data_IF_217111504788
#
_entry.id   IF_217111504788
#
_cell.length_a   1.000
_cell.length_b   1.000
_cell.length_c   1.000
_cell.angle_alpha   90.00
_cell.angle_beta   90.00
_cell.angle_gamma   90.00
#
_symmetry.space_group_name_H-M   'P 1'
#
loop_
_entity.id
_entity.type
_entity.pdbx_description
1 polymer ?
#
# COMPACT_ATOMS: atom_id res chain seq x y z
N UNK A 1 0.12 -5.29 -37.46
CA UNK A 1 0.08 -4.37 -36.43
C UNK A 1 0.55 -3.99 -35.65
N UNK A 2 1.69 -3.18 -35.36
CA UNK A 2 2.41 -3.06 -34.28
C UNK A 2 1.25 -2.31 -33.30
N UNK A 3 2.10 -2.88 -31.44
CA UNK A 3 0.85 -2.90 -30.68
C UNK A 3 2.00 -2.36 -29.07
N UNK A 4 3.11 -1.63 -29.67
CA UNK A 4 3.65 -1.81 -28.88
C UNK A 4 3.33 -0.06 -28.00
N UNK A 5 3.36 -0.14 -26.68
CA UNK A 5 3.00 1.24 -26.31
C UNK A 5 3.76 2.58 -26.89
N UNK A 6 4.72 2.43 -27.25
CA UNK A 6 5.53 3.71 -27.96
C UNK A 6 4.79 4.35 -29.08
N UNK A 7 3.84 3.28 -29.29
CA UNK A 7 3.07 3.07 -30.88
C UNK A 7 1.72 4.00 -30.82
N UNK A 8 0.64 4.10 -29.97
CA UNK A 8 0.42 4.95 -29.59
C UNK A 8 0.89 6.63 -29.48
N UNK A 9 -0.45 7.56 -29.57
CA UNK A 9 -0.49 9.04 -30.05
C UNK A 9 -0.31 9.73 -28.49
N UNK A 10 0.26 10.57 -28.65
CA UNK A 10 0.30 11.22 -27.62
C UNK A 10 -1.29 11.40 -27.52
N UNK A 11 -1.59 11.46 -25.92
CA UNK A 11 -3.12 11.55 -25.60
C UNK A 11 -3.49 10.97 -24.29
N UNK A 12 -4.11 10.63 -23.61
CA UNK A 12 -4.78 10.19 -22.88
C UNK A 12 -5.04 8.61 -22.93
N UNK A 13 -5.32 7.68 -23.74
CA UNK A 13 -4.38 6.34 -23.53
C UNK A 13 -3.24 6.31 -23.76
N UNK A 14 -1.99 6.64 -23.96
CA UNK A 14 -1.23 6.72 -24.12
C UNK A 14 -0.51 6.91 -22.49
N UNK A 15 -1.17 7.71 -21.71
CA UNK A 15 -0.64 8.63 -20.40
C UNK A 15 -1.33 7.24 -19.57
N UNK A 16 -2.06 6.83 -20.02
CA UNK A 16 -3.05 6.11 -18.90
C UNK A 16 -1.93 4.15 -19.10
N UNK A 17 -1.24 3.81 -20.04
CA UNK A 17 -0.85 3.23 -20.04
C UNK A 17 0.88 3.68 -19.82
N UNK A 18 1.26 4.48 -19.52
CA UNK A 18 2.49 4.74 -18.84
C UNK A 18 2.20 4.89 -17.61
N UNK A 19 1.21 5.43 -16.98
CA UNK A 19 0.83 5.56 -15.49
C UNK A 19 0.62 4.54 -15.04
N UNK A 20 0.23 3.04 -15.61
CA UNK A 20 -0.41 1.88 -15.24
C UNK A 20 1.20 0.84 -15.19
N UNK A 21 2.48 1.48 -15.96
CA UNK A 21 3.45 0.65 -15.64
C UNK A 21 4.59 1.50 -14.79
N UNK A 22 4.89 3.19 -14.54
CA UNK A 22 5.52 3.84 -13.43
C UNK A 22 4.92 2.84 -12.44
N UNK A 23 3.03 3.25 -12.13
CA UNK A 23 2.19 2.35 -10.63
C UNK A 23 2.61 1.07 -10.43
N UNK A 24 2.83 0.12 -11.58
CA UNK A 24 3.29 -1.16 -11.18
C UNK A 24 5.00 -1.02 -10.19
N UNK A 25 6.03 -0.32 -11.26
CA UNK A 25 7.40 -0.14 -10.92
C UNK A 25 7.15 0.41 -9.34
N UNK A 26 6.57 1.52 -9.35
CA UNK A 26 6.47 1.87 -8.06
C UNK A 26 6.06 1.05 -6.60
N UNK A 27 5.08 0.45 -6.83
CA UNK A 27 4.89 -1.22 -5.99
C UNK A 27 5.52 -1.84 -6.09
N UNK A 28 6.22 -2.29 -6.84
CA UNK A 28 7.63 -3.37 -6.57
C UNK A 28 7.64 -4.02 -5.18
N UNK A 29 8.36 -2.58 -3.92
CA UNK A 29 9.06 -3.07 -2.78
C UNK A 29 7.52 -4.01 -2.17
N UNK A 30 6.26 -3.34 -2.34
CA UNK A 30 5.20 -4.56 -1.92
C UNK A 30 4.79 -5.52 -3.00
N UNK A 31 4.86 -5.52 -3.59
CA UNK A 31 4.85 -6.50 -4.73
C UNK A 31 5.65 -7.83 -4.49
N UNK A 32 7.08 -7.40 -4.25
CA UNK A 32 8.21 -8.59 -4.40
C UNK A 32 7.96 -8.78 -2.69
N UNK A 33 7.71 -8.27 -1.64
CA UNK A 33 7.39 -8.70 -0.58
C UNK A 33 5.97 -9.49 -0.61
N UNK A 34 4.98 -9.52 -1.13
CA UNK A 34 3.97 -10.51 -1.16
C UNK A 34 4.21 -11.89 -1.52
N UNK A 35 4.94 -11.67 -2.55
CA UNK A 35 5.89 -12.90 -3.30
C UNK A 35 6.55 -13.45 -1.98
N UNK A 36 7.42 -12.71 -1.22
CA UNK A 36 8.00 -13.33 -0.50
C UNK A 36 7.13 -13.93 0.47
N UNK A 37 6.24 -13.79 0.63
CA UNK A 37 5.14 -14.02 1.93
C UNK A 37 4.26 -15.28 1.61
N UNK A 38 4.36 -15.21 0.19
CA UNK A 38 3.69 -16.52 -0.46
C UNK A 38 4.93 -17.68 -0.46
N UNK A 39 5.99 -17.65 -1.16
CA UNK A 39 7.25 -18.03 -0.85
C UNK A 39 7.49 -18.74 0.62
N UNK A 40 6.77 -18.59 1.69
CA UNK A 40 7.31 -18.60 2.80
C UNK A 40 8.30 -18.06 3.58
N UNK A 41 8.67 -16.98 2.81
CA UNK A 41 10.55 -16.64 3.19
C UNK A 41 10.64 -15.57 4.76
N UNK A 42 9.55 -14.72 4.51
CA UNK A 42 8.94 -14.34 5.93
C UNK A 42 8.82 -14.72 7.39
N UNK A 43 8.51 -15.93 7.22
CA UNK A 43 7.97 -16.65 8.56
C UNK A 43 6.35 -16.44 8.80
N UNK A 44 5.99 -17.09 9.53
CA UNK A 44 4.89 -16.72 9.87
C UNK A 44 3.59 -17.24 9.19
N UNK A 45 2.39 -17.20 9.35
CA UNK A 45 1.31 -17.63 8.12
C UNK A 45 1.29 -16.95 7.02
N UNK A 46 1.44 -18.15 5.91
CA UNK A 46 1.98 -17.74 4.24
C UNK A 46 0.86 -17.24 3.93
N UNK A 47 0.81 -16.22 2.84
CA UNK A 47 -0.67 -15.80 2.32
C UNK A 47 -0.73 -17.04 0.98
N UNK A 48 -1.75 -17.98 0.07
CA UNK A 48 -1.36 -18.50 -0.17
C UNK A 48 -0.95 -18.56 -2.17
N UNK A 49 -1.76 -16.84 -1.84
CA UNK A 49 -1.30 -16.67 -3.06
C UNK A 49 -1.29 -14.71 -3.33
N UNK A 50 -0.49 -13.96 -4.18
CA UNK A 50 -0.44 -12.69 -4.56
C UNK A 50 -1.66 -12.31 -4.70
N UNK A 51 -2.52 -12.64 -5.71
CA UNK A 51 -3.51 -11.33 -6.12
C UNK A 51 -4.70 -12.81 -5.43
N UNK A 52 -5.94 -12.41 -4.80
CA UNK A 52 -6.78 -13.44 -4.31
C UNK A 52 -7.92 -12.72 -4.63
N UNK A 53 -8.99 -13.63 -4.29
CA UNK A 53 -10.49 -13.34 -4.65
C UNK A 53 -11.07 -13.43 -2.95
N UNK A 54 -11.97 -12.40 -2.97
CA UNK A 54 -12.53 -11.58 -2.05
C UNK A 54 -13.25 -12.84 -1.36
N UNK A 55 -13.64 -13.99 -1.95
CA UNK A 55 -14.13 -14.98 -0.89
C UNK A 55 -12.82 -15.67 0.11
N UNK A 56 -12.03 -15.74 -0.42
CA UNK A 56 -10.38 -16.33 0.07
C UNK A 56 -10.04 -15.41 1.10
N UNK A 57 -10.14 -14.15 1.09
CA UNK A 57 -9.91 -13.25 2.25
C UNK A 57 -11.06 -12.76 3.36
N UNK A 58 -11.85 -12.91 2.83
CA UNK A 58 -13.12 -12.41 3.54
C UNK A 58 -14.64 -14.35 3.46
N UNK A 59 -13.93 -14.69 4.00
CA UNK A 59 -14.72 -15.66 3.78
C UNK A 59 -16.37 -15.97 4.77
N UNK A 60 -16.61 -15.05 5.62
CA UNK A 60 -17.35 -14.84 6.77
C UNK A 60 -18.55 -13.80 5.73
N UNK A 61 -18.26 -13.11 4.49
CA UNK A 61 -19.33 -12.16 4.19
C UNK A 61 -19.63 -13.18 2.57
N UNK A 62 -20.78 -13.53 2.51
CA UNK A 62 -21.23 -13.80 1.70
C UNK A 62 -21.26 -13.07 0.60
N UNK A 63 -21.39 -11.78 0.50
CA UNK A 63 -21.52 -11.08 -0.58
C UNK A 63 -20.01 -11.12 -1.75
N UNK A 64 -19.15 -11.09 -0.89
CA UNK A 64 -17.58 -11.50 -1.52
C UNK A 64 -17.72 -12.79 -2.49
N UNK A 65 -18.64 -13.52 -2.11
CA UNK A 65 -18.54 -14.89 -3.17
C UNK A 65 -18.49 -14.87 -4.45
N UNK A 66 -19.93 -13.76 -5.04
CA UNK A 66 -20.20 -13.49 -6.35
C UNK A 66 -18.68 -12.33 -7.10
N UNK A 67 -18.23 -11.35 -6.19
CA UNK A 67 -17.53 -10.68 -6.59
C UNK A 67 -15.97 -11.18 -7.54
N UNK A 68 -16.44 -11.18 -8.84
CA UNK A 68 -15.58 -11.51 -9.80
C UNK A 68 -14.35 -10.31 -10.42
N UNK A 69 -14.76 -9.13 -10.37
CA UNK A 69 -14.07 -7.93 -10.58
C UNK A 69 -13.12 -7.41 -9.44
N UNK A 70 -13.07 -7.98 -9.01
CA UNK A 70 -12.05 -7.33 -7.52
C UNK A 70 -11.55 -8.49 -7.00
N UNK A 71 -10.31 -8.11 -6.37
CA UNK A 71 -9.39 -8.64 -5.92
C UNK A 71 -8.13 -8.02 -4.86
N UNK A 72 -8.06 -9.05 -3.69
CA UNK A 72 -6.95 -8.60 -2.67
C UNK A 72 -5.72 -8.67 -3.88
N UNK A 73 -4.68 -7.97 -3.26
CA UNK A 73 -3.42 -7.93 -4.00
C UNK A 73 -2.29 -7.79 -2.94
N UNK A 74 -1.54 -8.52 -2.36
CA UNK A 74 -1.37 -8.99 -1.12
C UNK A 74 -2.41 -9.15 0.21
N UNK A 75 -2.18 -8.46 1.35
CA UNK A 75 -3.20 -8.11 2.46
C UNK A 75 -3.56 -6.87 2.23
N UNK A 76 -3.03 -5.81 1.78
CA UNK A 76 -3.16 -4.68 1.86
C UNK A 76 -4.22 -4.13 1.22
N UNK A 77 -3.74 -4.21 -0.44
CA UNK A 77 -4.10 -3.57 -1.64
C UNK A 77 -5.70 -4.32 -2.09
N UNK A 78 -6.76 -3.84 -2.10
CA UNK A 78 -7.85 -3.93 -3.41
C UNK A 78 -8.01 -3.42 -4.25
N UNK A 79 -7.64 -4.33 -5.33
CA UNK A 79 -7.40 -3.91 -6.97
C UNK A 79 -9.12 -4.08 -7.67
N UNK A 80 -9.22 -2.78 -8.27
CA UNK A 80 -10.47 -3.23 -9.16
C UNK A 80 -10.18 -2.90 -10.54
N UNK A 81 -9.70 -3.53 -11.39
CA UNK A 81 -9.19 -2.91 -12.79
C UNK A 81 -10.57 -2.51 -13.45
N UNK A 82 -10.74 -1.61 -14.27
CA UNK A 82 -11.57 -1.02 -15.10
C UNK A 82 -11.69 -1.75 -16.46
N UNK A 83 -13.01 -2.62 -16.61
CA UNK A 83 -13.25 -3.30 -18.01
C UNK A 83 -14.42 -2.90 -18.44
N UNK A 84 -14.71 -1.35 -18.12
CA UNK A 84 -16.30 -0.73 -18.72
C UNK A 84 -15.12 0.22 -19.65
N UNK A 85 -16.20 0.53 -20.91
CA UNK A 85 -15.61 1.42 -21.79
C UNK A 85 -16.08 3.09 -21.21
N UNK A 86 -15.43 3.31 -21.08
CA UNK A 86 -15.53 5.56 -20.80
C UNK A 86 -16.63 5.77 -22.36
N UNK A 87 -17.44 6.97 -21.63
CA UNK A 87 -18.25 7.53 -22.26
C UNK A 87 -17.83 8.11 -23.99
N UNK A 88 -15.85 8.29 -23.81
CA UNK A 88 -15.68 8.57 -24.65
C UNK A 88 -13.65 8.89 -24.84
N UNK A 89 -12.96 8.57 -25.46
CA UNK A 89 -11.56 8.71 -25.53
C UNK A 89 -11.14 9.41 -24.34
N UNK A 90 -11.47 10.63 -24.49
CA UNK A 90 -11.04 11.23 -23.39
C UNK A 90 -11.52 11.49 -21.70
N UNK A 91 -12.64 10.46 -21.90
CA UNK A 91 -13.47 10.42 -20.80
C UNK A 91 -13.23 9.62 -20.03
N UNK A 92 -13.36 9.64 -18.59
CA UNK A 92 -13.06 9.32 -17.55
C UNK A 92 -14.11 7.84 -17.06
N UNK A 93 -13.81 6.81 -16.79
CA UNK A 93 -14.67 5.38 -16.81
C UNK A 93 -15.76 5.77 -15.43
N UNK A 94 -16.94 5.13 -15.37
CA UNK A 94 -17.29 5.07 -14.18
C UNK A 94 -17.42 3.86 -13.98
N UNK A 95 -17.15 3.31 -12.91
CA UNK A 95 -17.67 2.08 -12.71
C UNK A 95 -17.65 1.47 -11.09
N UNK A 96 -18.61 0.16 -11.50
CA UNK A 96 -19.18 -0.31 -9.67
C UNK A 96 -17.88 -0.53 -8.81
N UNK A 97 -17.61 -0.74 -7.74
CA UNK A 97 -16.72 -0.88 -6.51
C UNK A 97 -17.60 -1.62 -5.32
N UNK A 98 -16.73 -2.76 -5.34
CA UNK A 98 -17.25 -3.70 -4.24
C UNK A 98 -16.55 -3.94 -2.97
N UNK A 99 -16.67 -3.01 -2.12
CA UNK A 99 -15.50 -3.06 -0.78
C UNK A 99 -16.32 -3.90 0.59
N UNK A 100 -15.95 -4.75 1.02
CA UNK A 100 -16.05 -5.90 2.47
C UNK A 100 -15.89 -4.92 4.00
N UNK A 101 -17.22 -5.12 4.19
CA UNK A 101 -17.57 -4.24 5.60
C UNK A 101 -16.73 -5.27 6.81
N UNK A 102 -16.02 -5.56 7.19
CA UNK A 102 -15.92 -6.37 8.08
C UNK A 102 -13.92 -6.94 7.67
N UNK A 103 -13.59 -6.65 8.67
CA UNK A 103 -11.98 -7.67 8.57
C UNK A 103 -11.96 -8.69 9.42
N UNK A 104 -11.24 -10.08 8.20
CA UNK A 104 -11.41 -11.31 8.42
C UNK A 104 -10.62 -11.56 9.58
N UNK A 105 -10.27 -12.69 10.26
CA UNK A 105 -10.17 -13.20 11.45
C UNK A 105 -8.46 -13.31 11.02
N UNK A 106 -8.27 -13.29 10.30
CA UNK A 106 -6.87 -13.72 9.31
C UNK A 106 -6.33 -12.01 9.37
N UNK A 107 -6.68 -11.09 9.13
CA UNK A 107 -6.06 -9.74 8.89
C UNK A 107 -6.39 -9.06 10.52
N UNK A 108 -6.66 -9.66 11.42
CA UNK A 108 -7.71 -9.01 13.52
C UNK A 108 -5.95 -9.00 14.11
N UNK A 109 -5.51 -8.07 14.14
CA UNK A 109 -4.51 -8.09 15.10
C UNK A 109 -5.07 -8.63 16.16
N UNK A 110 -6.40 -7.82 17.16
CA UNK A 110 -6.85 -8.60 18.12
C UNK A 110 -8.12 -9.17 17.40
N UNK A 111 -8.20 -10.64 17.91
CA UNK A 111 -9.19 -11.45 18.05
C UNK A 111 -9.99 -11.55 19.56
N UNK A 112 -9.97 -10.67 19.92
CA UNK A 112 -11.34 -10.30 20.96
C UNK A 112 -12.89 -10.08 19.86
N UNK A 113 -13.53 -10.96 20.55
CA UNK A 113 -14.73 -10.48 19.24
C UNK A 113 -15.69 -8.79 19.11
N UNK A 114 -15.17 -7.95 20.38
CA UNK A 114 -15.35 -6.83 20.22
C UNK A 114 -14.37 -5.93 18.93
N UNK A 115 -13.38 -6.62 18.76
CA UNK A 115 -12.53 -5.73 17.64
C UNK A 115 -12.42 -6.43 16.15
N UNK A 116 -13.29 -7.35 16.37
CA UNK A 116 -13.73 -8.21 14.88
C UNK A 116 -14.66 -7.93 14.60
N UNK A 117 -15.59 -6.72 15.14
CA UNK A 117 -16.60 -5.74 15.20
C UNK A 117 -16.80 -4.92 15.04
N UNK A 118 -15.67 -3.95 14.69
CA UNK A 118 -14.93 -2.61 14.28
C UNK A 118 -15.55 -2.93 12.51
N UNK A 119 -15.61 -1.59 12.15
CA UNK A 119 -16.00 -1.59 10.79
C UNK A 119 -14.42 -1.19 9.76
N UNK A 120 -14.12 -2.01 9.34
CA UNK A 120 -13.33 -2.13 8.23
C UNK A 120 -13.14 -0.81 7.01
N UNK A 121 -12.16 -0.20 7.25
CA UNK A 121 -11.90 1.53 6.72
C UNK A 121 -11.13 0.73 5.25
N UNK A 122 -11.41 1.67 3.96
CA UNK A 122 -10.75 1.76 3.22
C UNK A 122 -10.53 2.92 2.60
N UNK A 123 -9.18 3.35 1.82
CA UNK A 123 -8.77 4.34 1.46
C UNK A 123 -8.65 4.21 0.11
N UNK A 124 -8.78 5.00 -1.12
CA UNK A 124 -7.86 5.23 -2.17
C UNK A 124 -6.31 5.32 -1.94
N UNK A 125 -6.11 4.44 -2.59
CA UNK A 125 -4.51 4.32 -2.63
C UNK A 125 -3.73 5.66 -3.46
N UNK A 126 -4.80 6.45 -4.30
CA UNK A 126 -3.97 7.47 -5.00
C UNK A 126 -4.39 8.70 -4.51
N UNK A 127 -5.34 8.69 -4.24
CA UNK A 127 -5.74 10.06 -3.30
C UNK A 127 -6.08 10.28 -1.50
N UNK A 128 -5.72 9.38 -1.29
CA UNK A 128 -6.25 9.01 0.34
C UNK A 128 -8.07 9.17 0.62
N UNK A 129 -8.53 9.62 -0.42
CA UNK A 129 -9.91 9.70 0.10
C UNK A 129 -10.29 8.55 0.62
N UNK A 130 -11.10 8.44 2.32
CA UNK A 130 -11.88 7.52 2.53
C UNK A 130 -13.19 6.63 1.85
N UNK A 131 -12.99 5.87 1.53
CA UNK A 131 -14.13 5.41 0.92
C UNK A 131 -15.32 4.99 1.40
N UNK A 132 -16.54 5.98 1.47
CA UNK A 132 -17.26 5.84 2.24
C UNK A 132 -18.24 5.15 1.60
N UNK A 133 -18.60 4.13 2.41
CA UNK A 133 -20.21 3.37 1.85
C UNK A 133 -21.63 3.62 2.02
N UNK A 134 -21.86 4.20 3.22
CA UNK A 134 -22.63 4.36 4.24
C UNK A 134 -23.01 5.90 3.97
N UNK A 135 -23.23 6.88 2.81
CA UNK A 135 -23.50 8.38 3.09
C UNK A 135 -24.97 8.19 2.86
N UNK A 136 -26.12 9.28 3.08
CA UNK A 136 -27.35 8.55 2.98
C UNK A 136 -27.37 9.52 2.21
N UNK A 137 -27.94 9.00 0.99
CA UNK A 137 -29.28 9.69 -0.29
C UNK A 137 -28.93 8.77 -1.40
N UNK A 138 -29.63 7.69 -1.83
CA UNK A 138 -29.24 7.01 -2.75
C UNK A 138 -29.36 7.97 -4.36
N UNK A 139 -28.39 7.29 -4.56
CA UNK A 139 -27.94 7.83 -6.42
C UNK A 139 -27.20 9.13 -6.57
N UNK A 140 -26.20 9.13 -5.20
CA UNK A 140 -25.33 10.46 -5.58
C UNK A 140 -23.72 9.36 -5.60
N UNK A 141 -22.64 9.63 -6.07
CA UNK A 141 -21.03 9.23 -6.63
C UNK A 141 -20.85 8.96 -5.08
N UNK A 142 -20.07 7.74 -5.14
CA UNK A 142 -19.81 7.29 -3.59
C UNK A 142 -20.68 6.59 -2.57
N UNK A 143 -22.22 6.42 -3.08
CA UNK A 143 -23.29 5.68 -2.32
C UNK A 143 -23.18 4.57 -2.52
N UNK A 144 -23.71 3.41 -1.93
CA UNK A 144 -23.97 1.83 -2.34
C UNK A 144 -25.12 1.82 -2.61
N UNK A 145 -25.18 1.11 -3.69
CA UNK A 145 -26.69 0.86 -3.97
C UNK A 145 -27.38 -0.41 -3.20
N UNK A 146 -28.66 -0.99 -3.64
CA UNK A 146 -28.95 -2.09 -2.52
C UNK A 146 -28.24 -3.63 -2.68
N UNK A 147 -27.44 -3.78 -3.53
CA UNK A 147 -26.35 -5.13 -3.46
C UNK A 147 -25.30 -4.38 -2.67
N UNK A 148 -25.06 -2.90 -2.29
CA UNK A 148 -23.51 -2.50 -1.35
C UNK A 148 -22.91 -2.33 -2.42
N UNK A 149 -22.88 -2.00 -3.60
CA UNK A 149 -21.84 -1.33 -4.42
C UNK A 149 -21.95 0.07 -4.78
N UNK A 150 -20.73 0.87 -4.78
CA UNK A 150 -20.37 2.11 -4.75
C UNK A 150 -20.19 2.29 -6.09
N UNK A 151 -20.92 3.41 -6.58
CA UNK A 151 -20.69 3.92 -8.30
C UNK A 151 -19.23 4.86 -8.15
N UNK A 152 -18.40 4.85 -8.63
CA UNK A 152 -16.62 5.54 -8.54
C UNK A 152 -16.45 6.04 -10.20
N UNK A 153 -16.08 6.90 -9.59
CA UNK A 153 -15.49 7.41 -11.09
C UNK A 153 -14.25 7.10 -11.25
N UNK A 154 -13.25 6.81 -12.50
CA UNK A 154 -11.84 6.35 -12.22
C UNK A 154 -11.02 7.69 -11.89
N UNK A 155 -9.58 7.66 -10.74
CA UNK A 155 -9.16 8.65 -10.88
C UNK A 155 -8.01 9.38 -11.90
N UNK A 156 -7.71 10.35 -11.83
CA UNK A 156 -6.67 10.73 -13.06
C UNK A 156 -5.47 10.52 -13.10
N UNK A 157 -5.00 10.20 -12.16
CA UNK A 157 -3.41 10.28 -11.39
C UNK A 157 -3.23 8.74 -11.16
N UNK A 158 -4.32 7.53 -11.36
CA UNK A 158 -4.05 6.28 -11.41
C UNK A 158 -4.54 5.40 -12.41
N UNK A 159 -4.01 4.78 -13.18
CA UNK A 159 -4.46 4.51 -14.08
C UNK A 159 -5.27 2.53 -13.32
N UNK A 160 -5.06 2.20 -12.76
CA UNK A 160 -5.67 0.99 -12.25
C UNK A 160 -6.30 1.76 -10.56
N UNK A 161 -7.16 1.87 -10.32
CA UNK A 161 -8.11 1.54 -8.89
C UNK A 161 -7.42 0.89 -8.31
N UNK A 162 -7.05 1.30 -6.93
CA UNK A 162 -5.97 0.68 -5.93
C UNK A 162 -7.02 0.91 -4.50
N UNK A 163 -7.28 0.21 -3.81
CA UNK A 163 -8.04 0.80 -2.17
C UNK A 163 -6.83 0.03 -1.44
N UNK A 164 -6.23 0.61 -0.29
CA UNK A 164 -6.13 0.35 1.02
C UNK A 164 -6.62 0.29 1.76
N UNK A 165 -6.45 -1.02 2.40
CA UNK A 165 -6.90 -1.59 3.64
C UNK A 165 -6.60 -0.75 4.78
N UNK A 166 -7.34 -0.34 5.63
CA UNK A 166 -6.96 0.65 6.94
C UNK A 166 -6.17 -0.74 8.04
N UNK A 167 -5.13 -0.16 8.96
CA UNK A 167 -4.55 -0.83 9.30
C UNK A 167 -3.06 -1.57 8.98
N UNK A 168 -2.79 -0.61 7.65
CA UNK A 168 -1.67 -1.76 6.71
C UNK A 168 -0.58 -0.26 6.14
N UNK A 169 0.67 -0.78 6.32
CA UNK A 169 1.82 0.41 5.86
C UNK A 169 2.26 -0.99 4.14
N UNK A 170 2.03 -0.22 3.35
CA UNK A 170 2.69 -0.40 1.85
C UNK A 170 3.81 0.34 1.59
N UNK A 171 5.03 -0.15 1.81
CA UNK A 171 6.34 0.60 0.70
C UNK A 171 5.71 0.56 -0.55
N UNK A 172 6.09 2.05 -0.99
CA UNK A 172 5.96 2.42 -2.56
C UNK A 172 7.30 3.14 -2.93
N UNK A 173 7.59 3.01 -4.22
CA UNK A 173 9.03 3.85 -4.77
C UNK A 173 8.81 5.15 -4.95
N UNK A 174 8.92 6.21 -4.56
CA UNK A 174 8.90 7.76 -4.79
C UNK A 174 9.20 7.74 -6.79
N UNK A 175 10.14 7.49 -7.14
CA UNK A 175 10.59 7.45 -8.36
C UNK A 175 10.77 6.35 -8.67
N UNK A 176 10.64 6.15 -10.26
CA UNK A 176 11.35 4.68 -10.84
C UNK A 176 12.11 5.36 -12.00
N UNK A 177 13.00 4.27 -12.19
CA UNK A 177 13.46 4.10 -13.12
C UNK A 177 13.68 3.54 -15.08
N UNK A 178 14.34 2.73 -15.31
CA UNK A 178 14.04 2.11 -16.37
C UNK A 178 13.84 0.81 -16.50
N UNK A 179 14.15 0.53 -15.32
CA UNK A 179 13.87 -1.25 -15.11
C UNK A 179 13.96 -1.87 -13.78
N UNK A 180 13.86 -2.68 -13.67
CA UNK A 180 13.93 -3.36 -11.87
C UNK A 180 15.10 -3.20 -11.20
N UNK A 181 16.15 -3.31 -12.23
CA UNK A 181 17.92 -3.43 -11.67
C UNK A 181 18.23 -2.05 -10.79
N UNK A 182 17.91 -0.58 -11.42
CA UNK A 182 17.87 0.50 -11.23
C UNK A 182 17.12 1.10 -10.04
N UNK A 183 15.75 0.10 -9.44
CA UNK A 183 15.02 0.62 -8.66
C UNK A 183 15.52 0.78 -6.70
N UNK A 184 16.40 -0.24 -6.29
CA UNK A 184 17.20 -0.20 -5.47
C UNK A 184 17.89 1.70 -5.11
N UNK A 185 17.85 2.18 -6.38
CA UNK A 185 18.49 3.61 -6.34
C UNK A 185 17.30 4.42 -6.03
N UNK A 186 16.71 4.36 -5.96
CA UNK A 186 15.15 5.19 -5.76
C UNK A 186 14.33 4.49 -4.52
N UNK A 187 14.20 6.36 -4.07
CA UNK A 187 13.85 5.91 -2.32
C UNK A 187 12.35 5.31 -2.26
N UNK A 188 12.03 5.15 -0.81
CA UNK A 188 10.84 4.17 -0.26
C UNK A 188 10.10 5.55 0.02
N UNK A 189 8.91 5.56 0.04
CA UNK A 189 7.60 6.28 0.64
C UNK A 189 6.80 4.94 1.11
N UNK A 190 6.42 5.11 2.96
CA UNK A 190 5.94 4.08 3.25
C UNK A 190 4.49 5.09 3.44
N UNK A 191 2.98 4.12 2.81
CA UNK A 191 2.04 4.95 2.53
C UNK A 191 1.24 3.76 3.87
N UNK A 192 0.85 4.68 4.85
CA UNK A 192 0.55 3.92 5.71
C UNK A 192 -1.53 4.53 6.07
N UNK A 193 -1.94 3.35 5.80
CA UNK A 193 -3.59 3.55 6.06
C UNK A 193 -4.00 3.34 7.40
N UNK A 194 -4.40 4.41 8.11
CA UNK A 194 -4.41 4.33 9.73
C UNK A 194 -6.13 3.22 9.94
N UNK A 195 -5.74 2.51 10.78
CA UNK A 195 -7.40 1.99 11.22
C UNK A 195 -8.21 2.84 12.31
N UNK A 196 -9.39 2.69 13.04
CA UNK A 196 -9.98 3.26 13.75
C UNK A 196 -8.86 2.91 15.03
N UNK A 197 -8.24 2.54 15.45
CA UNK A 197 -7.31 1.66 16.58
C UNK A 197 -6.21 3.12 16.78
N UNK A 198 -5.62 3.62 15.89
CA UNK A 198 -4.49 4.62 15.25
C UNK A 198 -3.21 3.65 15.36
N UNK A 199 -3.79 2.07 14.12
CA UNK A 199 -2.27 1.14 14.40
C UNK A 199 -2.82 0.63 12.53
N UNK A 200 -1.45 0.76 12.55
CA UNK A 200 -1.30 -0.03 10.81
C UNK A 200 0.24 -0.85 11.07
N UNK A 201 0.42 -1.65 10.28
CA UNK A 201 1.63 -2.83 9.99
C UNK A 201 1.83 -2.91 8.70
N UNK A 202 3.29 -3.22 8.53
CA UNK A 202 3.82 -3.95 7.14
C UNK A 202 4.89 -3.87 6.79
N UNK A 203 5.61 -5.01 6.07
CA UNK A 203 6.78 -5.51 5.92
C UNK A 203 7.36 -5.16 4.80
N UNK A 204 8.69 -4.76 4.45
CA UNK A 204 9.13 -4.76 3.25
C UNK A 204 10.17 -5.70 3.38
N UNK A 205 10.48 -6.69 2.52
CA UNK A 205 11.34 -7.56 2.17
C UNK A 205 12.35 -7.03 1.00
N UNK A 206 13.45 -7.01 1.15
CA UNK A 206 14.44 -6.98 0.45
C UNK A 206 15.34 -7.86 0.11
N UNK A 207 15.97 -8.53 -1.05
CA UNK A 207 17.28 -9.89 -1.04
C UNK A 207 18.06 -9.03 -2.39
N UNK A 208 19.24 -9.91 -2.84
CA UNK A 208 19.90 -9.35 -4.07
C UNK A 208 19.02 -9.86 -5.20
N UNK A 209 17.70 -10.10 -5.44
CA UNK A 209 16.80 -10.04 -6.50
C UNK A 209 17.23 -11.58 -7.43
N UNK A 210 18.51 -12.23 -7.34
CA UNK A 210 19.20 -12.80 -8.17
C UNK A 210 19.15 -14.26 -8.18
N UNK A 211 19.81 -14.36 -6.56
CA UNK A 211 20.60 -15.83 -5.94
C UNK A 211 19.58 -16.77 -5.33
N UNK A 212 19.39 -17.85 -4.61
CA UNK A 212 18.67 -18.31 -3.52
C UNK A 212 19.34 -18.76 -1.98
N UNK A 213 20.62 -17.47 -2.20
CA UNK A 213 20.88 -17.03 -0.41
C UNK A 213 19.45 -17.18 0.59
N UNK A 214 18.21 -16.83 0.22
CA UNK A 214 17.83 -16.02 0.63
C UNK A 214 17.06 -17.46 1.82
N UNK A 215 16.81 -18.65 0.71
CA UNK A 215 16.62 -19.29 1.08
C UNK A 215 17.41 -19.84 2.79
N UNK A 216 18.49 -20.17 2.73
CA UNK A 216 19.44 -19.91 4.18
C UNK A 216 19.33 -18.80 5.26
N UNK A 217 18.36 -17.90 4.82
CA UNK A 217 18.63 -16.64 5.89
C UNK A 217 19.94 -15.56 5.19
N UNK A 218 20.30 -16.02 4.00
CA UNK A 218 21.01 -15.28 3.64
C UNK A 218 20.58 -13.72 2.91
N UNK A 219 21.54 -12.78 2.16
CA UNK A 219 21.74 -12.02 1.18
C UNK A 219 20.09 -11.48 1.45
N UNK A 220 19.51 -11.13 2.26
CA UNK A 220 18.23 -10.52 2.59
C UNK A 220 17.88 -9.87 3.92
N UNK A 221 17.09 -9.12 3.77
CA UNK A 221 16.34 -8.08 5.05
C UNK A 221 15.30 -8.18 4.92
N UNK A 222 14.74 -7.94 5.97
CA UNK A 222 12.81 -7.89 6.64
C UNK A 222 12.66 -6.86 7.38
N UNK A 223 12.07 -5.68 7.54
CA UNK A 223 11.87 -4.33 8.47
C UNK A 223 10.02 -4.50 8.05
N UNK A 224 10.03 -4.98 9.30
CA UNK A 224 8.33 -4.36 9.63
C UNK A 224 7.93 -3.55 10.36
N UNK A 225 7.30 -2.32 10.06
CA UNK A 225 7.00 -0.77 9.88
C UNK A 225 5.75 -1.25 11.22
N UNK A 226 5.87 -0.17 12.21
CA UNK A 226 4.78 -0.74 13.00
C UNK A 226 4.01 0.56 13.69
N UNK A 227 2.65 1.22 12.83
CA UNK A 227 2.38 2.58 13.68
C UNK A 227 1.53 1.96 14.90
N UNK A 228 1.87 2.53 16.04
CA UNK A 228 0.81 2.98 17.27
C UNK A 228 0.93 3.83 17.91
N UNK A 229 -0.20 4.60 18.43
CA UNK A 229 0.07 6.12 18.95
C UNK A 229 0.11 6.97 18.63
N UNK A 230 0.43 7.53 17.14
CA UNK A 230 1.35 8.55 16.36
C UNK A 230 2.79 7.77 16.54
N UNK A 231 3.58 7.00 16.56
CA UNK A 231 4.91 6.47 16.54
C UNK A 231 4.58 5.34 15.89
N UNK A 232 5.61 5.75 14.41
CA UNK A 232 6.06 4.53 13.46
C UNK A 232 7.23 4.38 14.08
N UNK A 233 7.37 2.93 14.43
CA UNK A 233 8.28 2.17 14.37
C UNK A 233 9.16 1.09 13.19
N UNK A 234 10.26 1.38 12.93
CA UNK A 234 10.47 -0.13 11.99
C UNK A 234 11.42 -1.35 13.00
N UNK A 235 10.91 -2.22 12.75
CA UNK A 235 11.56 -3.47 13.74
C UNK A 235 12.55 -4.23 12.66
N UNK A 236 13.51 -4.27 12.62
CA UNK A 236 14.38 -5.70 11.82
C UNK A 236 13.74 -6.66 12.58
N UNK A 237 13.28 -7.29 11.38
CA UNK A 237 12.94 -8.70 11.62
C UNK A 237 13.93 -10.06 11.59
N UNK A 238 15.20 -10.08 10.69
CA UNK A 238 16.04 -10.58 11.10
C UNK A 238 17.27 -10.01 11.29
N UNK A 239 18.39 -10.93 12.01
CA UNK A 239 19.74 -10.12 12.17
C UNK A 239 20.32 -9.63 11.02
N UNK A 240 21.12 -8.85 10.88
CA UNK A 240 21.90 -7.73 9.81
C UNK A 240 22.75 -8.80 9.17
N UNK A 241 21.89 -9.60 7.92
CA UNK A 241 23.26 -9.93 7.22
C UNK A 241 24.61 -9.55 6.72
N UNK A 242 25.64 -9.52 7.42
CA UNK A 242 26.39 -9.04 6.89
C UNK A 242 26.94 -8.76 5.19
N UNK A 243 26.69 -10.00 4.73
CA UNK A 243 26.46 -10.49 3.28
C UNK A 243 25.51 -9.58 2.38
N UNK A 244 24.72 -8.71 2.59
CA UNK A 244 23.77 -8.08 2.17
C UNK A 244 23.19 -6.59 2.40
N UNK A 245 23.82 -5.34 2.13
CA UNK A 245 23.63 -4.26 2.61
C UNK A 245 22.50 -3.51 1.74
N UNK A 246 21.31 -3.25 1.48
CA UNK A 246 20.27 -2.57 1.10
C UNK A 246 20.23 -1.14 0.81
N UNK A 247 20.72 -0.63 -0.34
CA UNK A 247 20.69 0.43 -1.03
C UNK A 247 19.26 1.31 -0.98
N UNK A 248 17.83 0.29 -0.33
CA UNK A 248 17.05 1.37 -0.14
C UNK A 248 16.79 2.43 0.76
N UNK A 249 16.51 3.42 0.44
CA UNK A 249 16.59 4.58 1.61
C UNK A 249 15.01 4.65 1.37
N UNK A 250 14.63 5.46 2.94
CA UNK A 250 13.08 5.45 3.59
C UNK A 250 13.08 6.99 3.80
N UNK A 251 12.44 7.53 2.55
CA UNK A 251 12.75 9.23 2.56
C UNK A 251 11.61 9.57 3.12
N UNK A 252 10.02 9.03 2.71
CA UNK A 252 9.15 10.00 3.08
C UNK A 252 8.25 8.74 3.86
N UNK A 253 6.93 9.32 4.68
CA UNK A 253 5.66 8.49 5.24
C UNK A 253 4.50 9.46 5.17
N UNK A 254 3.44 8.40 4.19
CA UNK A 254 2.37 9.24 3.64
C UNK A 254 1.28 8.14 4.51
N UNK A 255 0.18 9.64 5.10
CA UNK A 255 -0.63 8.69 6.03
C UNK A 255 -2.02 9.08 5.18
N UNK A 256 -3.30 8.08 5.56
CA UNK A 256 -4.64 8.24 4.77
C UNK A 256 -5.03 7.52 6.26
N UNK A 257 -5.72 8.96 6.32
CA UNK A 257 -7.02 8.32 8.00
C UNK A 257 -8.47 8.82 7.62
N UNK A 258 -9.58 9.12 8.30
CA UNK A 258 -10.48 9.25 7.85
C UNK A 258 -10.80 10.45 8.32
N UNK A 259 -10.00 10.79 9.31
CA UNK A 259 -9.63 12.84 9.60
C UNK A 259 -8.41 12.56 9.59
N UNK A 260 -7.56 13.59 8.89
CA UNK A 260 -6.43 13.87 8.63
C UNK A 260 -5.45 14.46 9.85
N UNK A 261 -4.73 13.84 10.37
CA UNK A 261 -3.70 14.25 11.74
C UNK A 261 -3.54 15.84 11.34
N UNK A 262 -3.79 16.49 12.33
CA UNK A 262 -2.92 17.91 12.85
C UNK A 262 -1.36 18.46 13.15
N UNK A 263 -1.01 16.89 12.95
CA UNK A 263 0.23 16.99 12.97
C UNK A 263 0.68 18.47 13.09
N UNK A 264 1.63 18.95 13.95
CA UNK A 264 2.44 20.07 13.78
C UNK A 264 4.17 19.93 13.78
N UNK A 265 4.85 19.10 14.13
CA UNK A 265 5.98 18.44 14.51
C UNK A 265 6.20 17.18 14.01
N UNK A 266 7.06 16.30 13.63
CA UNK A 266 7.91 14.96 13.35
C UNK A 266 9.56 15.30 13.52
N UNK A 267 10.06 13.88 14.10
CA UNK A 267 10.87 14.05 15.12
C UNK A 267 11.45 12.50 14.66
N UNK A 268 12.55 11.68 14.12
CA UNK A 268 13.31 10.73 13.66
C UNK A 268 13.89 10.49 14.91
N UNK A 269 13.62 9.55 15.78
CA UNK A 269 14.50 8.84 17.37
C UNK A 269 15.14 7.54 16.46
N UNK A 270 16.46 7.45 17.17
CA UNK A 270 17.23 6.40 17.50
C UNK A 270 16.49 5.06 18.31
N UNK A 271 16.71 3.70 18.09
CA UNK A 271 15.95 3.13 19.18
C UNK A 271 16.07 2.99 20.33
N UNK A 272 17.66 3.88 21.09
CA UNK A 272 18.08 4.65 22.26
C UNK A 272 16.81 5.48 22.31
N UNK A 273 16.36 6.20 21.60
CA UNK A 273 15.49 7.61 21.95
C UNK A 273 16.25 8.85 21.62
N UNK A 274 17.03 9.01 21.19
CA UNK A 274 18.12 9.75 20.81
C UNK A 274 17.37 10.94 19.15
N UNK A 275 17.65 11.92 18.93
CA UNK A 275 16.70 12.78 18.00
C UNK A 275 18.02 12.36 16.52
N UNK A 276 17.76 11.79 15.86
CA UNK A 276 18.41 11.49 14.61
C UNK A 276 18.70 12.86 13.94
N UNK A 277 19.88 13.78 13.77
CA UNK A 277 19.79 14.52 13.17
C UNK A 277 20.35 14.98 12.05
N UNK A 278 20.74 14.18 11.37
CA UNK A 278 20.53 13.57 10.16
C UNK A 278 19.35 14.05 9.33
N UNK A 279 18.38 13.51 9.90
CA UNK A 279 16.85 13.66 9.27
C UNK A 279 16.67 15.10 9.63
N UNK A 280 15.63 15.71 8.49
CA UNK A 280 15.15 17.00 9.00
C UNK A 280 13.51 16.87 8.17
N UNK A 281 12.81 16.12 9.44
CA UNK A 281 11.07 15.64 8.64
C UNK A 281 10.22 16.92 8.85
N UNK A 282 9.80 17.22 7.73
CA UNK A 282 8.92 18.45 7.23
C UNK A 282 7.74 17.43 6.84
N UNK A 283 6.47 18.21 7.70
CA UNK A 283 5.23 17.80 7.57
C UNK A 283 4.89 18.51 6.10
N UNK A 284 3.88 17.62 5.57
CA UNK A 284 3.25 18.54 4.07
C UNK A 284 2.12 17.89 4.19
N UNK A 285 1.06 18.92 4.60
CA UNK A 285 -0.56 18.41 4.13
C UNK A 285 -1.08 18.61 2.45
N UNK A 286 -1.62 17.67 1.78
CA UNK A 286 -2.37 18.16 0.53
C UNK A 286 -3.67 18.85 0.65
N UNK A 287 -3.88 19.94 0.40
CA UNK A 287 -5.18 20.18 0.45
C UNK A 287 -6.00 18.79 -0.67
N UNK A 288 -5.24 19.18 -1.48
CA UNK A 288 -6.30 18.13 -3.12
C UNK A 288 -6.20 16.64 -2.77
N UNK A 289 -5.49 15.81 -1.65
CA UNK A 289 -5.24 15.29 -1.43
C UNK A 289 -5.33 14.67 -0.24
N UNK A 290 -6.35 13.91 0.48
CA UNK A 290 -6.77 13.36 1.62
C UNK A 290 -4.99 12.66 2.77
N UNK A 291 -4.30 13.37 2.39
CA UNK A 291 -3.46 12.59 2.80
C UNK A 291 -2.17 13.52 3.67
N UNK A 292 -1.46 13.73 4.71
CA UNK A 292 -0.48 14.00 5.65
C UNK A 292 1.10 13.35 4.92
N UNK A 293 1.82 13.98 4.69
CA UNK A 293 3.15 13.51 4.27
C UNK A 293 4.49 14.07 5.38
N UNK A 294 5.15 13.09 5.94
CA UNK A 294 6.19 13.29 6.40
C UNK A 294 7.20 13.10 5.02
N UNK A 295 7.93 14.13 5.12
CA UNK A 295 9.04 13.81 4.20
C UNK A 295 10.70 14.36 4.78
N UNK A 296 11.76 14.02 3.88
CA UNK A 296 13.16 14.98 4.53
C UNK A 296 13.41 13.59 5.38
N UNK A 297 13.62 12.21 5.70
CA UNK A 297 13.68 11.31 6.77
C UNK A 297 15.15 10.74 6.19
N UNK A 298 15.16 10.38 4.63
CA UNK A 298 16.23 9.72 4.07
C UNK A 298 17.18 8.77 5.25
N UNK A 299 16.33 7.76 5.59
CA UNK A 299 16.63 6.68 6.44
C UNK A 299 17.08 5.23 5.83
N UNK A 300 18.39 4.94 6.21
CA UNK A 300 18.33 3.46 5.44
C UNK A 300 17.87 2.75 5.96
N UNK A 301 17.82 1.50 5.36
CA UNK A 301 17.27 -0.13 5.73
C UNK A 301 18.06 -0.81 6.78
N UNK A 302 19.31 -0.21 6.77
CA UNK A 302 20.64 -1.08 7.85
C UNK A 302 20.23 -0.41 9.00
N UNK A 303 20.20 -1.54 10.02
CA UNK A 303 20.81 -1.34 11.66
C UNK A 303 22.02 -0.75 11.50
N UNK A 304 21.99 0.58 12.09
CA UNK A 304 22.80 1.56 12.70
C UNK A 304 23.27 0.59 13.33
N UNK A 305 25.21 0.19 13.10
CA UNK A 305 25.98 -0.66 14.23
C UNK A 305 26.90 0.10 15.30
N UNK A 306 26.04 1.07 15.74
CA UNK A 306 25.68 1.05 17.29
C UNK A 306 24.67 0.48 17.85
N UNK A 307 24.86 0.15 19.39
CA UNK A 307 23.78 -0.41 19.93
C UNK A 307 22.38 -0.13 19.67
N UNK A 308 21.67 -0.32 19.09
CA UNK A 308 20.05 0.46 19.14
C UNK A 308 19.27 0.10 20.62
#
# INVERSE_FOLDING_TARGET
>A
DPREPFVLQPGPQRQRVSLALVHRYQLMPYLYTAFAQTAGVLGGSAVPAVARHLMLVFPEDGECFGVTDTFMLGDALLARPITEQAGGPDSRAQFSLFIPRRSPATYAQDRRPEALKQPLLWYSFCSGAYVQRDSAEEGAPGVADHSGRLRVMEESDCAVPLFQRAGTVVPFKVTVGKSTVDLPEHPIELRVAIDVGMHAQGVLYVDDGETTEFKHGEARCAVTFVLRQGRICAIATEADCPKFEPKDTVSAVRFANETLPTWKTAKVLSADGDVVSASKPAIEASPAASFVTVTGLDLPLKRVDAPP
#
